data_IF_925790290770
#
_entry.id   IF_925790290770
#
_cell.length_a   1.000
_cell.length_b   1.000
_cell.length_c   1.000
_cell.angle_alpha   90.00
_cell.angle_beta   90.00
_cell.angle_gamma   90.00
#
_symmetry.space_group_name_H-M   'P 1'
#
loop_
_entity.id
_entity.type
_entity.pdbx_description
1 polymer ?
#
# COMPACT_ATOMS: atom_id res chain seq x y z
N UNK A 1 17.51 -5.38 -18.90
CA UNK A 1 16.91 -3.85 -18.00
C UNK A 1 15.51 -4.38 -17.48
N UNK A 2 14.57 -4.94 -18.78
CA UNK A 2 13.34 -5.12 -18.24
C UNK A 2 12.43 -6.03 -17.01
N UNK A 3 13.75 -7.07 -16.81
CA UNK A 3 14.01 -8.27 -15.75
C UNK A 3 14.01 -7.54 -14.67
N UNK A 4 15.33 -6.58 -14.58
CA UNK A 4 15.31 -5.75 -13.53
C UNK A 4 13.71 -4.92 -12.90
N UNK A 5 13.51 -4.47 -13.69
CA UNK A 5 12.64 -3.66 -13.46
C UNK A 5 11.00 -4.29 -12.81
N UNK A 6 10.96 -5.57 -13.74
CA UNK A 6 9.97 -6.77 -13.28
C UNK A 6 9.83 -7.06 -11.63
N UNK A 7 11.24 -7.51 -10.94
CA UNK A 7 11.55 -7.93 -9.88
C UNK A 7 11.44 -6.51 -8.91
N UNK A 8 11.59 -4.65 -9.41
CA UNK A 8 11.97 -4.05 -9.15
C UNK A 8 10.19 -3.87 -8.49
N UNK A 9 9.38 -3.73 -9.47
CA UNK A 9 7.77 -3.70 -9.14
C UNK A 9 7.52 -4.82 -8.53
N UNK A 10 7.80 -6.11 -8.28
CA UNK A 10 7.28 -7.28 -7.66
C UNK A 10 7.75 -7.13 -6.33
N UNK A 11 9.12 -6.56 -5.93
CA UNK A 11 9.59 -6.28 -4.74
C UNK A 11 8.80 -4.65 -4.14
N UNK A 12 8.19 -4.10 -4.75
CA UNK A 12 7.56 -2.96 -4.68
C UNK A 12 6.10 -3.51 -4.11
N UNK A 13 5.50 -4.08 -4.59
CA UNK A 13 3.80 -5.18 -4.48
C UNK A 13 4.44 -5.48 -3.41
N UNK A 14 5.29 -6.67 -3.09
CA UNK A 14 5.29 -7.16 -1.48
C UNK A 14 5.87 -6.41 -0.82
N UNK A 15 6.76 -4.92 -0.59
CA UNK A 15 6.80 -4.66 0.44
C UNK A 15 5.55 -3.48 1.01
N UNK A 16 4.96 -3.33 -0.08
CA UNK A 16 3.48 -2.48 0.28
C UNK A 16 2.47 -3.63 0.51
N UNK A 17 2.23 -4.56 0.21
CA UNK A 17 1.35 -5.56 0.97
C UNK A 17 2.29 -5.94 2.09
N UNK A 18 3.63 -6.44 2.61
CA UNK A 18 3.42 -6.66 3.57
C UNK A 18 3.36 -6.00 4.66
N UNK A 19 3.88 -4.59 4.56
CA UNK A 19 3.80 -3.78 5.60
C UNK A 19 1.81 -3.35 6.06
N UNK A 20 1.22 -3.86 4.95
CA UNK A 20 -0.07 -3.38 5.07
C UNK A 20 -0.77 -4.58 5.85
N UNK A 21 -0.31 -5.87 5.78
CA UNK A 21 -0.64 -6.95 6.12
C UNK A 21 -0.07 -7.01 7.95
N UNK A 22 1.02 -6.39 8.32
CA UNK A 22 1.97 -6.07 9.39
C UNK A 22 0.56 -5.48 10.20
N UNK A 23 0.40 -4.48 9.68
CA UNK A 23 -0.65 -2.97 10.07
C UNK A 23 -1.92 -3.90 10.97
N UNK A 24 -2.02 -4.12 9.45
CA UNK A 24 -3.92 -5.31 9.93
C UNK A 24 -3.27 -6.21 11.36
N UNK A 25 -2.23 -7.46 11.16
CA UNK A 25 -2.17 -7.98 12.48
C UNK A 25 -2.62 -7.11 13.37
N UNK A 26 -1.33 -5.98 13.38
CA UNK A 26 -0.81 -4.90 14.51
C UNK A 26 -1.65 -4.48 15.43
N UNK A 27 -2.73 -4.12 14.92
CA UNK A 27 -3.98 -3.78 14.99
C UNK A 27 -5.18 -4.48 15.82
N UNK A 28 -5.06 -5.67 15.23
CA UNK A 28 -5.43 -7.23 16.29
C UNK A 28 -5.30 -7.05 17.41
N UNK A 29 -3.26 -6.78 17.40
CA UNK A 29 -3.50 -6.90 19.45
C UNK A 29 -4.10 -5.60 19.66
N UNK A 30 -3.78 -4.38 19.16
CA UNK A 30 -4.01 -3.05 20.18
C UNK A 30 -5.38 -3.21 20.51
N UNK A 31 -6.34 -3.68 19.21
CA UNK A 31 -7.79 -3.62 20.45
C UNK A 31 -8.18 -3.74 22.14
N UNK A 32 -6.83 -4.70 22.52
CA UNK A 32 -7.36 -5.30 24.40
C UNK A 32 -6.27 -4.04 25.13
N UNK A 33 -5.52 -3.05 24.58
CA UNK A 33 -4.79 -2.13 25.27
C UNK A 33 -5.47 -1.09 26.16
N UNK A 34 -4.49 -0.48 27.00
CA UNK A 34 -5.34 0.66 27.54
C UNK A 34 -4.72 1.87 26.59
N UNK A 35 -5.20 2.95 27.06
CA UNK A 35 -4.88 4.24 26.01
C UNK A 35 -3.38 4.41 26.24
N UNK A 36 -2.71 4.36 27.54
CA UNK A 36 -1.63 4.70 27.81
C UNK A 36 -0.32 3.47 26.80
N UNK A 37 -0.80 1.91 26.75
CA UNK A 37 -0.50 1.18 26.53
C UNK A 37 -0.49 1.08 24.59
N UNK A 38 -1.71 1.65 24.54
CA UNK A 38 -1.95 2.01 23.01
C UNK A 38 -0.79 3.12 22.20
N UNK A 39 -0.86 4.32 22.72
CA UNK A 39 -0.11 5.25 22.76
C UNK A 39 1.37 4.53 22.45
N UNK A 40 2.31 4.02 23.27
CA UNK A 40 3.28 3.18 23.62
C UNK A 40 3.51 2.64 22.46
N UNK A 41 2.50 2.12 22.14
CA UNK A 41 2.66 0.61 20.85
C UNK A 41 2.59 1.10 19.51
N UNK A 42 1.33 2.36 19.66
CA UNK A 42 1.63 2.93 18.02
C UNK A 42 2.75 3.74 17.76
N UNK A 43 3.78 4.17 18.88
CA UNK A 43 4.74 4.80 18.91
C UNK A 43 6.03 3.77 18.20
N UNK A 44 6.00 2.76 18.45
CA UNK A 44 6.70 1.64 18.34
C UNK A 44 6.78 1.00 16.96
N UNK A 45 5.24 0.68 16.86
CA UNK A 45 4.85 0.43 15.14
C UNK A 45 5.16 1.47 14.57
N UNK A 46 5.14 3.06 14.69
CA UNK A 46 5.22 3.75 13.57
C UNK A 46 6.20 3.66 12.43
N UNK A 47 7.30 2.62 12.27
CA UNK A 47 8.10 2.43 11.69
C UNK A 47 7.56 2.29 10.29
N UNK A 48 6.58 1.29 10.40
CA UNK A 48 5.57 0.60 9.49
C UNK A 48 5.08 1.52 8.57
N UNK A 49 4.50 2.60 9.23
CA UNK A 49 3.66 3.83 8.40
C UNK A 49 4.56 4.46 7.43
N UNK A 50 6.26 4.19 7.29
CA UNK A 50 6.80 4.64 5.83
C UNK A 50 6.98 3.50 5.29
N UNK A 51 7.13 2.38 5.39
CA UNK A 51 7.22 1.11 4.72
C UNK A 51 6.53 1.19 3.75
N UNK A 52 5.23 1.40 3.27
CA UNK A 52 4.36 0.82 2.47
C UNK A 52 4.25 1.87 1.62
N UNK A 53 4.60 3.05 1.64
CA UNK A 53 4.75 4.14 1.06
C UNK A 53 6.33 3.73 -0.14
N UNK A 54 7.50 3.20 0.83
CA UNK A 54 8.36 2.85 0.12
C UNK A 54 8.31 1.97 -1.25
N UNK A 55 7.37 1.29 -0.70
CA UNK A 55 7.19 -0.13 -1.80
C UNK A 55 6.03 0.21 -2.72
N UNK A 56 5.60 1.31 -2.50
CA UNK A 56 4.25 1.76 -3.51
C UNK A 56 4.98 2.51 -4.41
N UNK A 57 5.90 3.43 -3.97
CA UNK A 57 7.01 4.73 -4.59
C UNK A 57 8.06 3.59 -5.71
N UNK A 58 8.70 2.17 -5.13
CA UNK A 58 9.10 1.48 -5.89
C UNK A 58 8.21 0.75 -7.00
N UNK A 59 7.04 0.54 -6.84
CA UNK A 59 5.73 -0.19 -7.70
C UNK A 59 5.66 0.95 -9.00
N UNK A 60 5.70 2.39 -8.63
CA UNK A 60 5.10 2.98 -9.79
C UNK A 60 6.34 3.02 -10.25
N UNK A 61 7.81 3.75 -9.96
CA UNK A 61 8.72 4.15 -10.49
C UNK A 61 8.62 2.72 -11.41
N UNK A 62 8.96 1.85 -11.23
CA UNK A 62 9.47 0.40 -11.78
C UNK A 62 8.80 0.26 -12.90
N UNK A 63 7.11 0.38 -12.79
CA UNK A 63 6.28 0.28 -13.44
C UNK A 63 6.26 1.35 -14.26
N UNK A 64 6.55 2.60 -14.29
CA UNK A 64 6.35 3.64 -15.30
C UNK A 64 7.83 2.96 -16.09
N UNK A 65 8.93 2.86 -15.68
CA UNK A 65 10.01 2.39 -16.65
C UNK A 65 10.10 1.66 -17.10
N UNK A 66 8.83 0.21 -16.81
CA UNK A 66 8.75 -1.07 -17.88
C UNK A 66 7.28 -0.35 -19.22
N UNK A 67 6.58 0.43 -19.37
CA UNK A 67 6.33 1.45 -19.89
C UNK A 67 6.42 1.25 -21.36
N UNK A 68 8.01 1.71 -21.26
CA UNK A 68 8.52 2.17 -22.77
C UNK A 68 8.57 0.77 -24.00
N UNK A 69 8.86 -0.31 -23.47
CA UNK A 69 9.00 -1.39 -24.63
C UNK A 69 7.52 -1.85 -25.22
N UNK A 70 6.20 -1.67 -23.87
CA UNK A 70 4.75 -2.34 -24.25
C UNK A 70 4.17 -0.95 -24.60
N UNK A 71 4.14 -0.07 -25.01
CA UNK A 71 3.04 0.60 -24.78
C UNK A 71 2.41 0.63 -26.20
N UNK A 72 2.39 -0.11 -26.81
CA UNK A 72 1.72 -0.14 -28.19
C UNK A 72 0.04 -1.60 -27.31
N UNK A 73 0.97 -2.38 -26.81
CA UNK A 73 0.18 -3.61 -26.09
C UNK A 73 -0.98 -3.15 -24.82
N UNK A 74 0.06 -1.71 -24.12
CA UNK A 74 -0.83 -1.02 -22.83
C UNK A 74 -2.43 -0.49 -23.75
N UNK A 75 -2.43 -0.06 -24.88
CA UNK A 75 -3.50 0.55 -25.37
C UNK A 75 -4.71 -0.29 -25.36
N UNK A 76 -4.54 -1.66 -25.50
CA UNK A 76 -5.54 -2.52 -25.95
C UNK A 76 -5.84 -3.31 -24.63
N UNK A 77 -4.86 -3.48 -23.87
CA UNK A 77 -5.32 -4.71 -22.70
C UNK A 77 -6.03 -4.11 -21.66
N UNK A 78 -7.22 -4.54 -21.48
CA UNK A 78 -8.26 -3.80 -20.43
C UNK A 78 -7.70 -3.58 -19.15
N UNK A 79 -7.56 -5.24 -18.87
CA UNK A 79 -6.95 -5.47 -17.41
C UNK A 79 -5.80 -4.78 -16.85
N UNK A 80 -4.36 -4.38 -17.90
CA UNK A 80 -3.83 -3.15 -17.80
C UNK A 80 -4.28 -1.83 -17.25
N UNK A 81 -5.41 -1.64 -17.78
CA UNK A 81 -5.92 -0.13 -17.16
C UNK A 81 -6.78 -0.53 -16.00
N UNK A 82 -7.19 -1.47 -15.85
CA UNK A 82 -8.11 -2.11 -14.59
C UNK A 82 -6.81 -1.99 -13.07
N UNK A 83 -6.08 -2.79 -13.65
CA UNK A 83 -4.99 -2.45 -12.79
C UNK A 83 -4.18 -0.94 -12.51
N UNK A 84 -3.76 -0.38 -12.93
CA UNK A 84 -3.56 1.08 -13.31
C UNK A 84 -4.61 1.86 -12.44
N UNK A 85 -5.51 2.00 -12.59
CA UNK A 85 -6.36 2.25 -11.75
C UNK A 85 -6.10 1.81 -10.31
N UNK A 86 -6.60 0.92 -10.02
CA UNK A 86 -6.24 -0.05 -8.50
C UNK A 86 -5.33 0.97 -7.92
N UNK A 87 -3.81 1.21 -8.67
CA UNK A 87 -2.84 1.39 -8.45
C UNK A 87 -2.69 3.23 -7.87
N UNK A 88 -3.92 3.79 -8.43
CA UNK A 88 -4.00 5.08 -8.48
C UNK A 88 -4.95 5.32 -7.10
N UNK A 89 -5.90 4.09 -7.10
CA UNK A 89 -6.63 4.33 -5.80
C UNK A 89 -5.77 4.15 -4.63
N UNK A 90 -4.79 2.85 -4.68
CA UNK A 90 -3.91 2.49 -3.38
C UNK A 90 -2.99 3.88 -3.25
N UNK A 91 -2.41 4.62 -3.74
CA UNK A 91 -2.18 5.99 -3.80
C UNK A 91 -2.43 6.60 -3.16
N UNK A 92 -3.75 7.03 -3.73
CA UNK A 92 -4.63 8.18 -2.76
C UNK A 92 -5.45 7.54 -1.72
N UNK A 93 -5.38 6.07 -1.41
CA UNK A 93 -6.05 6.07 -0.38
C UNK A 93 -4.86 5.98 0.74
N UNK A 94 -3.45 5.68 0.68
CA UNK A 94 -2.12 5.43 1.39
C UNK A 94 -1.89 7.22 1.56
N UNK A 95 -2.27 7.77 1.01
CA UNK A 95 -2.00 9.58 0.80
C UNK A 95 -3.16 9.92 1.75
N UNK A 96 -4.30 9.70 1.56
CA UNK A 96 -5.95 9.86 3.02
C UNK A 96 -5.19 9.76 4.27
N UNK A 97 -4.53 8.64 4.16
CA UNK A 97 -3.87 8.11 5.74
C UNK A 97 -2.87 8.75 6.15
N UNK A 98 -2.29 8.98 5.34
CA UNK A 98 -1.12 9.89 5.94
C UNK A 98 -1.61 11.21 6.40
N UNK A 99 -2.35 11.89 5.79
CA UNK A 99 -2.98 13.03 5.87
C UNK A 99 -4.05 13.07 7.20
N UNK A 100 -4.76 12.12 7.21
CA UNK A 100 -5.43 11.84 8.40
C UNK A 100 -4.51 11.70 9.65
N UNK A 101 -3.81 10.93 9.53
CA UNK A 101 -2.59 10.65 10.87
C UNK A 101 -2.26 11.97 11.17
N UNK A 102 -1.58 12.76 9.94
CA UNK A 102 -0.95 14.06 10.04
C UNK A 102 -1.76 15.04 10.85
N UNK A 103 -3.27 15.11 10.58
CA UNK A 103 -4.72 15.96 10.72
C UNK A 103 -4.48 15.60 12.39
N UNK A 104 -4.42 14.32 12.71
CA UNK A 104 -4.79 14.06 14.52
C UNK A 104 -3.44 14.31 15.37
N UNK A 105 -2.55 14.17 14.62
CA UNK A 105 -1.10 14.67 15.26
C UNK A 105 -1.79 16.16 15.77
N UNK A 106 -1.49 17.19 14.98
CA UNK A 106 -1.76 18.85 14.62
C UNK A 106 -3.13 18.78 15.96
N UNK A 107 -3.69 18.26 15.91
CA UNK A 107 -4.86 18.33 16.55
C UNK A 107 -4.59 18.09 17.95
N UNK A 108 -4.24 17.65 18.75
CA UNK A 108 -4.01 16.27 19.50
C UNK A 108 -4.85 15.44 20.21
N UNK A 109 -5.40 15.07 18.85
CA UNK A 109 -6.31 14.22 19.12
C UNK A 109 -5.79 12.72 19.56
N UNK A 110 -6.29 11.85 20.97
CA UNK A 110 -5.91 11.04 21.03
C UNK A 110 -5.66 10.01 19.78
N UNK A 111 -4.66 9.12 19.93
CA UNK A 111 -4.58 7.88 19.18
C UNK A 111 -6.04 7.04 18.85
N UNK A 112 -5.89 6.62 17.76
CA UNK A 112 -7.27 5.78 17.46
C UNK A 112 -6.85 5.17 16.09
N UNK A 113 -7.20 3.64 16.42
CA UNK A 113 -7.23 2.73 15.64
C UNK A 113 -8.17 2.95 14.76
N UNK A 114 -7.77 2.48 13.42
CA UNK A 114 -8.84 2.68 12.02
C UNK A 114 -9.87 1.37 12.44
N UNK A 115 -10.77 1.73 11.40
CA UNK A 115 -11.85 0.81 11.70
C UNK A 115 -11.26 -0.60 10.94
N UNK A 116 -11.81 -1.83 11.22
CA UNK A 116 -11.46 -3.14 10.52
C UNK A 116 -12.10 -2.90 9.27
N UNK A 117 -12.66 -2.46 8.66
CA UNK A 117 -12.81 -2.30 7.13
C UNK A 117 -11.68 -1.29 6.58
N UNK A 118 -11.25 -0.43 7.49
CA UNK A 118 -10.34 0.90 6.58
C UNK A 118 -8.40 -0.19 6.82
N UNK A 119 -8.54 -0.89 7.52
CA UNK A 119 -7.46 -1.91 7.70
C UNK A 119 -7.28 -2.88 6.46
N UNK A 120 -8.42 -3.22 5.90
CA UNK A 120 -8.37 -3.92 5.22
C UNK A 120 -8.09 -3.85 3.16
N UNK A 121 -8.34 -2.52 3.50
CA UNK A 121 -8.49 -2.01 2.09
C UNK A 121 -7.31 -2.09 1.63
N UNK A 122 -6.21 -1.65 2.46
CA UNK A 122 -5.03 -1.10 1.74
C UNK A 122 -4.62 -3.08 1.43
N UNK A 123 -4.49 -4.19 2.09
CA UNK A 123 -4.09 -5.59 1.67
C UNK A 123 -4.80 -6.26 0.71
N UNK A 124 -5.94 -6.19 0.73
CA UNK A 124 -7.21 -6.05 -0.91
C UNK A 124 -6.64 -5.66 -1.68
N UNK A 125 -6.41 -4.33 -2.20
CA UNK A 125 -6.16 -3.41 -2.98
C UNK A 125 -4.95 -3.90 -3.41
N UNK A 126 -3.63 -4.00 -2.24
CA UNK A 126 -2.70 -4.81 -3.55
C UNK A 126 -2.59 -6.21 -3.74
N UNK A 127 -3.65 -7.04 -3.29
CA UNK A 127 -3.68 -8.39 -3.38
C UNK A 127 -4.24 -8.51 -5.24
N UNK A 128 -5.70 -8.10 -5.09
CA UNK A 128 -5.62 -7.53 -6.52
C UNK A 128 -5.44 -7.23 -7.56
N UNK A 129 -4.39 -5.83 -7.28
CA UNK A 129 -3.12 -5.74 -8.17
C UNK A 129 -2.33 -6.44 -8.74
N UNK A 130 -1.87 -7.61 -7.23
CA UNK A 130 -1.50 -8.83 -7.73
C UNK A 130 -1.61 -10.06 -8.57
N UNK A 131 -2.71 -10.44 -8.38
CA UNK A 131 -3.60 -11.05 -9.27
C UNK A 131 -3.77 -10.23 -10.77
N UNK A 132 -4.06 -9.16 -10.63
CA UNK A 132 -4.04 -8.41 -12.46
C UNK A 132 -2.79 -8.39 -12.74
N UNK A 133 -1.89 -8.17 -12.20
CA UNK A 133 -0.74 -8.07 -12.37
C UNK A 133 0.54 -9.31 -13.08
N UNK A 134 -0.48 -10.60 -12.61
CA UNK A 134 -0.17 -11.65 -12.95
C UNK A 134 -0.89 -12.42 -14.45
N UNK A 135 -2.19 -11.67 -14.52
CA UNK A 135 -3.10 -12.21 -15.55
C UNK A 135 -3.11 -11.01 -16.67
N UNK A 136 -2.27 -10.29 -16.71
CA UNK A 136 -2.02 -9.32 -17.59
C UNK A 136 -0.71 -9.55 -18.30
N UNK A 137 -0.02 -10.86 -17.41
CA UNK A 137 1.27 -11.32 -18.39
C UNK A 137 1.58 -12.28 -18.63
N UNK A 138 0.04 -13.10 -18.98
CA UNK A 138 -0.41 -14.31 -19.06
C UNK A 138 -0.72 -14.09 -20.74
#
# INVERSE_FOLDING_TARGET
MRELWLILHFVGLGISLGAAVSILVLAGRAKGLSSEQLALFLKQVRVLTFVGPLGLLLLIVSGLLMLGPVWAAVKTNGLFHTKLTLVVILFFWIGFQHMSQARARKSGAAPKLPSTVTLLVGPTLSLVIIVLAVLVFK
#
